data_IF_153612692064
#
_entry.id   IF_153612692064
#
_cell.length_a   1.000
_cell.length_b   1.000
_cell.length_c   1.000
_cell.angle_alpha   90.00
_cell.angle_beta   90.00
_cell.angle_gamma   90.00
#
_symmetry.space_group_name_H-M   'P 1'
#
loop_
_entity.id
_entity.type
_entity.pdbx_description
1 polymer ?
#
# COMPACT_ATOMS: atom_id res chain seq x y z
N UNK A 1 -5.94 11.13 8.50
CA UNK A 1 -6.48 9.65 8.50
C UNK A 1 -5.60 8.73 8.50
N UNK A 2 -5.98 7.49 9.34
CA UNK A 2 -5.00 6.42 9.09
C UNK A 2 -5.98 5.01 8.39
N UNK A 3 -5.02 4.99 6.80
CA UNK A 3 -5.57 3.87 6.25
C UNK A 3 -5.72 2.47 6.50
N UNK A 4 -6.95 2.20 6.44
CA UNK A 4 -7.11 0.08 6.81
C UNK A 4 -6.21 -0.67 5.23
N UNK A 5 -5.10 -1.27 6.28
CA UNK A 5 -4.44 -1.81 4.82
C UNK A 5 -5.29 -3.40 4.32
N UNK A 6 -6.22 -3.55 5.49
CA UNK A 6 -7.08 -4.99 4.91
C UNK A 6 -7.35 -5.24 3.84
N UNK A 7 -7.72 -4.28 2.89
CA UNK A 7 -7.82 -4.31 1.32
C UNK A 7 -6.82 -5.16 0.94
N UNK A 8 -5.58 -4.94 1.01
CA UNK A 8 -4.78 -5.22 0.07
C UNK A 8 -4.24 -6.62 0.37
N UNK A 9 -4.93 -7.68 1.93
CA UNK A 9 -4.18 -8.83 2.15
C UNK A 9 -5.25 -9.48 0.99
N UNK A 10 -6.67 -9.20 0.68
CA UNK A 10 -7.90 -9.95 0.10
C UNK A 10 -7.04 -10.02 -1.64
N UNK A 11 -6.19 -9.37 -1.97
CA UNK A 11 -5.84 -9.29 -3.62
C UNK A 11 -5.27 -10.54 -4.05
N UNK A 12 -4.16 -11.10 -2.73
CA UNK A 12 -3.62 -12.09 -2.88
C UNK A 12 -4.26 -13.47 -2.99
N UNK A 13 -5.74 -13.77 -3.29
CA UNK A 13 -6.27 -14.66 -3.31
C UNK A 13 -7.13 -14.93 -4.84
N UNK A 14 -6.77 -13.96 -5.50
CA UNK A 14 -7.12 -14.50 -6.55
C UNK A 14 -8.62 -13.54 -6.81
N UNK A 15 -9.21 -13.21 -5.69
CA UNK A 15 -11.01 -12.37 -5.84
C UNK A 15 -10.32 -11.24 -6.90
N UNK A 16 -11.17 -11.20 -7.83
CA UNK A 16 -11.22 -9.51 -8.83
C UNK A 16 -11.92 -8.80 -7.59
N UNK A 17 -11.40 -8.00 -6.97
CA UNK A 17 -12.50 -7.29 -6.54
C UNK A 17 -13.35 -6.34 -6.84
N UNK A 18 -14.68 -6.41 -6.01
CA UNK A 18 -15.33 -5.79 -5.93
C UNK A 18 -14.76 -4.99 -4.54
N UNK A 19 -14.22 -4.03 -5.32
CA UNK A 19 -13.26 -2.91 -4.46
C UNK A 19 -14.21 -2.26 -3.59
N UNK A 20 -14.67 -2.63 -2.37
CA UNK A 20 -14.67 -1.90 -1.42
C UNK A 20 -14.15 -0.77 -1.03
N UNK A 21 -12.89 -0.97 -1.36
CA UNK A 21 -11.91 0.85 -1.60
C UNK A 21 -12.88 1.41 -2.31
N UNK A 22 -13.42 1.47 -3.62
CA UNK A 22 -14.01 1.99 -4.82
C UNK A 22 -15.03 2.47 -3.81
N UNK A 23 -16.38 1.30 -3.25
CA UNK A 23 -17.53 1.73 -2.23
C UNK A 23 -17.20 2.76 -1.74
N UNK A 24 -16.19 2.54 -0.40
CA UNK A 24 -15.64 3.69 0.69
C UNK A 24 -15.37 4.84 0.24
N UNK A 25 -14.58 5.04 -0.28
CA UNK A 25 -13.75 6.57 -1.08
C UNK A 25 -15.26 7.13 -2.36
N UNK A 26 -15.98 6.76 -2.99
CA UNK A 26 -16.62 7.50 -3.14
C UNK A 26 -17.98 6.84 -2.65
N UNK A 27 -17.97 7.27 -1.33
CA UNK A 27 -19.48 6.92 -0.52
C UNK A 27 -19.99 8.69 -0.55
N UNK A 28 -20.03 9.02 -1.52
CA UNK A 28 -21.03 10.78 -1.93
C UNK A 28 -21.00 11.34 -3.26
N UNK A 29 -20.50 10.66 -4.66
CA UNK A 29 -20.82 11.67 -5.52
C UNK A 29 -20.96 10.95 -6.98
N UNK A 30 -20.73 9.27 -7.05
CA UNK A 30 -21.15 9.06 -8.79
C UNK A 30 -21.65 8.07 -8.30
N UNK A 31 -22.82 7.64 -9.00
CA UNK A 31 -23.86 6.44 -9.28
C UNK A 31 -23.06 5.16 -9.85
N UNK A 32 -23.24 4.13 -9.14
CA UNK A 32 -22.81 2.92 -9.77
C UNK A 32 -23.00 2.69 -10.77
N UNK A 33 -23.86 2.84 -11.83
CA UNK A 33 -23.70 2.79 -13.09
C UNK A 33 -22.62 3.51 -13.72
N UNK A 34 -22.46 4.57 -13.52
CA UNK A 34 -21.24 5.30 -14.55
C UNK A 34 -19.72 4.45 -13.84
N UNK A 35 -19.40 3.83 -12.90
CA UNK A 35 -18.52 2.63 -12.58
C UNK A 35 -18.15 1.82 -13.48
N UNK A 36 -19.49 0.78 -14.00
CA UNK A 36 -19.97 -0.03 -14.19
C UNK A 36 -19.63 -0.06 -16.19
N UNK A 37 -19.71 1.72 -16.52
CA UNK A 37 -19.60 1.92 -18.03
C UNK A 37 -18.45 2.85 -18.25
N UNK A 38 -17.81 3.08 -17.37
CA UNK A 38 -16.55 3.53 -17.11
C UNK A 38 -15.09 2.86 -17.80
N UNK A 39 -14.73 3.54 -19.52
CA UNK A 39 -13.90 2.96 -19.99
C UNK A 39 -12.46 3.00 -19.00
N UNK A 40 -11.98 1.47 -18.70
CA UNK A 40 -10.46 2.07 -17.41
C UNK A 40 -9.72 2.58 -18.65
N UNK A 41 -9.36 3.70 -18.61
CA UNK A 41 -8.07 4.09 -18.93
C UNK A 41 -6.67 4.26 -18.21
N UNK A 42 -6.05 3.56 -18.47
CA UNK A 42 -4.29 3.66 -17.77
C UNK A 42 -3.67 4.60 -17.95
N UNK A 43 -3.31 5.14 -16.95
CA UNK A 43 -2.29 6.60 -16.78
C UNK A 43 -1.25 5.77 -16.99
N UNK A 44 -0.40 7.43 -17.37
CA UNK A 44 1.39 7.24 -17.85
C UNK A 44 1.61 8.01 -16.81
N UNK A 45 2.76 7.34 -15.90
CA UNK A 45 3.28 8.10 -15.14
C UNK A 45 4.72 7.97 -15.44
N UNK A 46 5.07 9.15 -15.24
CA UNK A 46 6.90 9.46 -15.71
C UNK A 46 7.88 8.00 -14.67
N UNK A 47 7.46 7.95 -13.64
CA UNK A 47 7.87 6.92 -12.49
C UNK A 47 7.06 5.95 -13.01
N UNK A 48 6.88 5.20 -13.93
CA UNK A 48 6.50 3.77 -14.29
C UNK A 48 7.63 2.94 -14.33
N UNK A 49 7.46 1.43 -13.93
CA UNK A 49 8.70 0.63 -14.43
C UNK A 49 8.06 -0.80 -15.06
N UNK A 50 8.82 -0.86 -16.24
CA UNK A 50 8.53 -2.02 -17.13
C UNK A 50 9.03 -3.44 -15.94
N UNK A 51 9.94 -3.59 -15.56
CA UNK A 51 10.34 -4.55 -14.90
C UNK A 51 10.16 -5.01 -13.43
N UNK A 52 9.65 -4.42 -12.81
CA UNK A 52 9.81 -4.37 -11.28
C UNK A 52 8.26 -5.21 -10.73
N UNK A 53 8.58 -6.77 -10.55
CA UNK A 53 7.43 -8.29 -9.99
C UNK A 53 7.46 -7.76 -8.85
N UNK A 54 8.02 -7.19 -7.40
CA UNK A 54 8.16 -7.32 -6.41
C UNK A 54 7.40 -6.23 -5.92
N UNK A 55 7.18 -5.10 -6.15
CA UNK A 55 7.34 -4.03 -5.38
C UNK A 55 5.46 -3.03 -6.10
N UNK A 56 4.86 -3.57 -6.85
CA UNK A 56 3.64 -3.72 -7.14
C UNK A 56 2.73 -3.13 -5.62
N UNK A 57 2.45 -4.28 -4.64
CA UNK A 57 1.79 -3.91 -3.31
C UNK A 57 1.84 -2.56 -3.03
N UNK A 58 3.71 -2.08 -2.72
CA UNK A 58 3.56 -0.87 -2.25
C UNK A 58 3.64 0.42 -3.04
N UNK A 59 4.07 0.20 -4.41
CA UNK A 59 2.88 1.55 -5.47
C UNK A 59 1.43 1.28 -5.44
N UNK A 60 0.75 0.47 -5.39
CA UNK A 60 -0.30 0.48 -5.06
C UNK A 60 -1.55 1.10 -3.75
N UNK A 61 -0.38 0.64 -2.84
CA UNK A 61 -0.66 0.83 -1.28
C UNK A 61 -0.55 2.49 -0.80
N UNK A 62 0.49 3.04 -1.84
CA UNK A 62 1.02 4.33 -1.91
C UNK A 62 0.08 5.38 -2.93
N UNK A 63 -0.43 4.97 -3.97
CA UNK A 63 -1.30 5.47 -4.60
C UNK A 63 -2.56 5.90 -3.99
N UNK A 64 -3.06 4.58 -3.36
CA UNK A 64 -4.04 4.66 -2.22
C UNK A 64 -4.22 5.85 -1.30
N UNK A 65 -2.46 5.86 -0.75
CA UNK A 65 -2.57 6.88 0.47
C UNK A 65 -2.76 8.23 -0.07
N UNK A 66 -2.09 8.53 -1.47
CA UNK A 66 -1.80 9.59 -2.13
C UNK A 66 -3.09 10.49 -3.30
N UNK A 67 -3.87 9.56 -3.45
CA UNK A 67 -5.22 9.77 -4.36
C UNK A 67 -6.32 10.79 -3.75
N UNK A 68 -6.09 10.70 -2.83
CA UNK A 68 -7.38 11.85 -2.14
C UNK A 68 -8.22 12.94 -3.09
N UNK A 69 -9.38 12.85 -3.82
CA UNK A 69 -9.80 13.78 -4.24
C UNK A 69 -8.80 14.65 -5.06
N UNK A 70 -7.87 14.46 -5.42
CA UNK A 70 -6.93 15.01 -6.05
C UNK A 70 -7.45 14.87 -7.94
N UNK A 71 -7.69 15.84 -8.64
CA UNK A 71 -7.55 15.48 -10.18
C UNK A 71 -6.04 14.30 -10.71
N UNK A 72 -6.17 13.91 -11.88
CA UNK A 72 -5.09 12.84 -12.26
C UNK A 72 -3.84 14.09 -12.29
N UNK A 73 -4.00 15.20 -13.27
CA UNK A 73 -3.13 16.63 -13.34
C UNK A 73 -2.11 16.65 -12.09
N UNK A 74 -3.11 16.88 -10.86
CA UNK A 74 -2.26 17.47 -9.81
C UNK A 74 -1.80 16.16 -8.69
N UNK A 75 -1.76 15.08 -9.23
CA UNK A 75 -1.95 13.58 -8.88
C UNK A 75 -0.24 13.27 -9.02
N UNK A 76 0.45 13.81 -7.57
CA UNK A 76 1.73 13.44 -6.95
C UNK A 76 1.69 12.39 -6.06
N UNK A 77 1.99 10.89 -6.62
CA UNK A 77 2.82 9.98 -6.02
C UNK A 77 3.90 9.77 -5.05
N UNK A 78 5.03 11.29 -5.38
CA UNK A 78 5.74 11.43 -4.67
C UNK A 78 6.87 10.25 -4.64
N UNK A 79 7.46 9.79 -5.52
CA UNK A 79 8.16 8.68 -6.22
C UNK A 79 9.13 9.76 -7.35
N UNK A 80 10.47 9.14 -6.82
CA UNK A 80 11.64 9.37 -7.83
C UNK A 80 11.47 9.06 -8.97
N UNK A 81 12.31 10.18 -9.78
CA UNK A 81 12.66 9.24 -11.40
C UNK A 81 13.57 8.49 -11.47
N UNK A 82 14.88 9.21 -10.31
CA UNK A 82 15.86 8.55 -10.65
C UNK A 82 15.99 7.18 -10.18
N UNK A 83 16.36 6.26 -10.57
CA UNK A 83 16.09 4.65 -10.20
C UNK A 83 16.80 4.21 -8.90
N UNK A 84 17.69 4.60 -8.72
CA UNK A 84 18.74 4.21 -7.08
C UNK A 84 18.01 5.17 -5.93
N UNK A 85 17.54 6.27 -6.19
CA UNK A 85 16.45 7.23 -5.38
C UNK A 85 15.38 6.11 -4.54
N UNK A 86 14.85 6.29 -6.19
CA UNK A 86 13.31 5.36 -6.33
C UNK A 86 13.48 4.16 -5.38
N UNK A 87 14.66 2.97 -5.93
CA UNK A 87 14.63 2.26 -4.63
C UNK A 87 14.86 1.82 -3.51
N UNK A 88 15.43 2.75 -3.32
CA UNK A 88 15.50 3.61 -1.80
C UNK A 88 14.69 4.09 -0.99
N UNK A 89 13.83 5.08 -2.07
CA UNK A 89 12.09 4.92 -1.55
C UNK A 89 11.48 4.12 -1.24
N UNK A 90 11.71 2.59 -2.23
CA UNK A 90 10.47 1.49 -2.31
C UNK A 90 10.68 0.79 -1.01
N UNK A 91 12.11 0.80 -0.86
CA UNK A 91 12.64 -0.08 0.20
C UNK A 91 11.79 0.45 1.58
N UNK A 92 12.33 1.85 1.87
CA UNK A 92 11.45 2.72 2.37
C UNK A 92 9.90 2.37 3.01
N UNK A 93 9.57 2.47 1.67
CA UNK A 93 7.84 2.52 1.86
C UNK A 93 7.48 0.83 1.87
N UNK A 94 8.44 -0.11 1.65
CA UNK A 94 7.85 -1.46 1.88
C UNK A 94 8.46 -1.55 3.64
N UNK A 95 8.69 -1.14 4.36
CA UNK A 95 9.61 -1.20 5.52
C UNK A 95 8.18 -0.93 6.24
N UNK A 96 8.07 0.19 5.94
CA UNK A 96 6.44 1.28 7.02
C UNK A 96 5.48 0.45 6.81
N UNK A 97 4.72 0.00 5.35
CA UNK A 97 3.74 -0.87 5.28
C UNK A 97 4.06 -2.14 5.48
N UNK A 98 5.33 -3.03 5.66
CA UNK A 98 5.11 -4.37 6.39
C UNK A 98 4.64 -4.14 7.94
N UNK A 99 5.35 -2.99 8.33
CA UNK A 99 5.24 -3.11 10.06
C UNK A 99 4.10 -2.55 10.35
N UNK A 100 3.12 -1.39 9.76
CA UNK A 100 1.80 -1.51 10.02
C UNK A 100 0.75 -3.01 9.63
N UNK A 101 0.96 -3.47 8.49
CA UNK A 101 0.43 -4.56 8.62
C UNK A 101 0.65 -5.40 9.58
N UNK A 102 1.88 -5.95 10.11
CA UNK A 102 2.46 -6.73 11.17
C UNK A 102 1.96 -6.37 12.44
N UNK A 103 1.87 -4.92 12.79
CA UNK A 103 1.37 -4.31 13.88
C UNK A 103 -0.32 -4.09 14.40
N UNK A 104 -0.76 -4.48 12.94
CA UNK A 104 -2.49 -3.76 12.73
C UNK A 104 -3.02 -4.36 13.74
N UNK A 105 -4.06 -4.36 14.28
CA UNK A 105 -5.12 -4.74 15.67
C UNK A 105 -6.00 -5.55 14.44
N UNK A 106 -6.38 -5.69 13.22
CA UNK A 106 -7.07 -6.95 12.51
C UNK A 106 -6.06 -8.07 12.16
N UNK A 107 -4.44 -7.84 12.44
CA UNK A 107 -3.67 -8.53 12.30
C UNK A 107 -4.13 -10.25 13.33
N UNK A 108 -4.55 -11.16 12.81
CA UNK A 108 -4.73 -12.31 13.57
C UNK A 108 -3.21 -12.96 14.88
N UNK A 109 -1.94 -12.46 13.83
CA UNK A 109 -0.92 -13.06 14.43
C UNK A 109 -0.27 -11.90 14.90
N UNK A 110 -0.95 -10.70 15.34
CA UNK A 110 -0.10 -9.72 16.08
C UNK A 110 0.32 -9.82 17.53
N UNK A 111 -0.42 -10.32 18.02
CA UNK A 111 -0.37 -10.81 19.73
C UNK A 111 1.10 -12.04 19.69
N UNK A 112 0.98 -12.80 18.70
CA UNK A 112 2.47 -13.79 18.77
C UNK A 112 4.02 -12.75 18.18
N UNK A 113 3.63 -11.92 17.09
CA UNK A 113 4.64 -10.85 16.61
C UNK A 113 5.13 -10.29 17.40
N UNK A 114 4.66 -9.76 18.28
CA UNK A 114 5.13 -8.55 18.80
C UNK A 114 5.58 -9.19 20.26
N UNK A 115 5.23 -10.27 20.78
CA UNK A 115 6.00 -10.80 21.84
C UNK A 115 7.07 -11.60 21.33
N UNK A 116 7.29 -11.84 19.84
CA UNK A 116 8.39 -12.53 19.37
C UNK A 116 9.66 -11.56 19.41
N UNK A 117 8.87 -10.35 18.49
CA UNK A 117 9.55 -9.29 18.56
C UNK A 117 10.48 -8.44 20.28
N UNK A 118 9.47 -8.79 20.93
CA UNK A 118 10.49 -8.07 22.19
C UNK A 118 11.44 -9.27 22.92
N UNK A 119 10.96 -9.99 22.85
CA UNK A 119 12.41 -11.32 22.74
C UNK A 119 13.43 -11.41 21.71
N UNK A 120 13.39 -10.65 20.61
CA UNK A 120 14.31 -10.76 19.99
C UNK A 120 14.97 -9.79 20.19
N UNK A 121 14.44 -8.94 20.82
CA UNK A 121 15.09 -7.13 20.91
C UNK A 121 16.06 -7.46 22.25
N UNK A 122 15.52 -8.54 23.18
CA UNK A 122 16.14 -8.38 24.55
C UNK A 122 17.73 -8.52 24.04
N UNK A 123 17.07 -10.04 23.15
CA UNK A 123 18.45 -10.82 22.65
C UNK A 123 19.96 -10.31 21.68
N UNK A 124 19.31 -8.82 21.56
CA UNK A 124 20.28 -8.08 20.74
C UNK A 124 21.18 -6.85 21.82
N UNK A 125 21.00 -7.28 22.93
CA UNK A 125 21.18 -6.10 24.11
C UNK A 125 22.63 -6.92 24.83
N UNK A 126 22.12 -8.20 24.94
CA UNK A 126 23.12 -9.57 25.38
C UNK A 126 24.59 -9.51 24.19
N UNK A 127 24.40 -9.08 23.28
CA UNK A 127 25.32 -9.16 22.61
C UNK A 127 26.53 -8.61 22.23
N UNK A 128 27.01 -7.36 23.08
CA UNK A 128 28.30 -6.35 22.79
C UNK A 128 28.93 -6.45 23.94
N UNK A 129 29.97 -7.26 23.78
CA UNK A 129 31.07 -7.49 25.22
C UNK A 129 32.07 -7.42 24.16
#
# INVERSE_FOLDING_TARGET
>A
MKFDYTCVLLAQKGYFFECEFIKCVHMCTAPSTEIENALPHRLDFEWKTDNNTMDYGVVVMRHMETWFRITVEKWDSGFPLDHTTKKACLTHLRKKYAVQLITSKVNKHRKRIMAEAVEHGKASEIGCN
#
